data_IF_472365223458
#
_entry.id   IF_472365223458
#
_cell.length_a   1.000
_cell.length_b   1.000
_cell.length_c   1.000
_cell.angle_alpha   90.00
_cell.angle_beta   90.00
_cell.angle_gamma   90.00
#
_symmetry.space_group_name_H-M   'P 1'
#
loop_
_entity.id
_entity.type
_entity.pdbx_description
1 polymer ?
#
# COMPACT_ATOMS: atom_id res chain seq x y z
N UNK A 1 56.17 9.99 47.89
CA UNK A 1 55.34 11.01 47.50
C UNK A 1 55.58 9.91 45.38
N UNK A 2 53.92 8.97 45.92
CA UNK A 2 53.78 8.06 44.43
C UNK A 2 52.58 8.31 43.98
N UNK A 3 53.01 8.88 42.95
CA UNK A 3 51.16 9.43 41.80
C UNK A 3 50.81 8.03 41.48
N UNK A 4 49.90 7.72 41.92
CA UNK A 4 48.84 7.00 41.22
C UNK A 4 48.38 7.14 40.14
N UNK A 5 48.35 6.68 38.62
CA UNK A 5 47.62 7.26 37.55
C UNK A 5 46.51 6.34 37.27
N UNK A 6 45.20 6.70 37.41
CA UNK A 6 44.18 6.02 37.41
C UNK A 6 44.02 6.28 35.33
N UNK A 7 44.02 4.84 35.06
CA UNK A 7 43.39 4.68 33.69
C UNK A 7 41.78 4.74 33.53
N UNK A 8 41.27 4.98 33.18
CA UNK A 8 39.26 5.26 33.10
C UNK A 8 39.66 4.76 31.36
N UNK A 9 39.51 3.14 31.31
CA UNK A 9 38.71 2.19 30.28
C UNK A 9 37.38 2.56 29.82
N UNK A 10 37.04 3.79 28.87
CA UNK A 10 35.75 3.83 28.53
C UNK A 10 35.62 2.92 27.70
N UNK A 11 34.83 1.95 28.10
CA UNK A 11 34.22 0.98 26.84
C UNK A 11 32.71 1.42 26.04
N UNK A 12 33.46 1.50 24.96
CA UNK A 12 32.64 1.70 23.97
C UNK A 12 31.74 0.47 23.82
N UNK A 13 30.55 0.43 24.09
CA UNK A 13 29.32 -0.86 24.11
C UNK A 13 28.90 0.05 22.50
N UNK A 14 29.73 -0.56 21.54
CA UNK A 14 28.89 -0.64 20.12
C UNK A 14 28.14 -1.55 19.90
N UNK A 15 26.81 -1.13 20.32
CA UNK A 15 25.47 -2.50 19.79
C UNK A 15 25.68 -2.70 18.36
N UNK A 16 25.80 -3.86 18.57
CA UNK A 16 25.03 -4.69 16.60
C UNK A 16 24.28 -4.44 16.77
N UNK A 17 23.36 -3.64 16.53
CA UNK A 17 22.28 -3.55 15.12
C UNK A 17 22.59 -4.39 14.53
N UNK A 18 21.95 -6.23 14.32
CA UNK A 18 22.23 -6.60 13.24
C UNK A 18 21.28 -5.94 11.96
N UNK A 19 21.61 -5.37 11.38
CA UNK A 19 20.82 -5.00 9.92
C UNK A 19 20.57 -6.24 9.09
N UNK A 20 19.40 -7.03 9.47
CA UNK A 20 19.20 -7.80 8.08
C UNK A 20 19.78 -7.40 7.02
N UNK A 21 20.39 -7.82 6.30
CA UNK A 21 20.99 -7.24 4.86
C UNK A 21 20.09 -7.75 3.98
N UNK A 22 19.73 -6.86 2.86
CA UNK A 22 18.61 -7.09 1.94
C UNK A 22 18.75 -8.10 1.23
N UNK A 23 18.21 -8.70 0.62
CA UNK A 23 18.66 -10.30 0.04
C UNK A 23 18.95 -9.42 -1.85
N UNK A 24 20.04 -10.24 -2.47
CA UNK A 24 20.37 -9.68 -3.56
C UNK A 24 19.32 -10.60 -4.25
N UNK A 25 18.92 -10.03 -5.29
CA UNK A 25 17.74 -10.08 -5.98
C UNK A 25 18.07 -9.79 -7.55
N UNK A 26 19.65 -9.35 -8.08
CA UNK A 26 19.93 -9.26 -9.37
C UNK A 26 19.98 -10.53 -10.18
N UNK A 27 19.67 -11.67 -9.71
CA UNK A 27 19.71 -12.81 -10.38
C UNK A 27 18.06 -13.18 -10.93
N UNK A 28 16.74 -12.89 -10.03
CA UNK A 28 15.89 -12.64 -10.47
C UNK A 28 15.14 -11.67 -11.93
N UNK A 29 14.87 -12.61 -12.46
CA UNK A 29 14.35 -11.97 -13.67
C UNK A 29 12.67 -11.58 -13.53
N UNK A 30 11.92 -10.35 -13.97
CA UNK A 30 10.49 -10.75 -13.53
C UNK A 30 10.09 -9.77 -14.88
N UNK A 31 9.44 -10.64 -15.84
CA UNK A 31 8.97 -10.18 -17.27
C UNK A 31 7.93 -8.95 -16.93
N UNK A 32 8.02 -7.92 -17.08
CA UNK A 32 6.78 -7.06 -16.44
C UNK A 32 6.68 -6.31 -17.62
N UNK A 33 5.46 -6.13 -18.92
CA UNK A 33 5.54 -5.49 -19.90
C UNK A 33 4.04 -4.44 -19.20
N UNK A 34 4.53 -2.93 -19.57
CA UNK A 34 3.98 -1.90 -19.25
C UNK A 34 2.80 -1.24 -20.40
N UNK A 35 1.80 -1.65 -20.51
CA UNK A 35 0.52 -1.36 -21.21
C UNK A 35 -0.39 -0.07 -21.30
N UNK A 36 -0.08 1.29 -21.58
CA UNK A 36 -1.20 2.31 -21.60
C UNK A 36 -2.19 1.88 -22.29
N UNK A 37 -3.08 1.57 -22.07
CA UNK A 37 -4.49 1.05 -21.54
C UNK A 37 -5.17 2.48 -21.93
N UNK A 38 -5.01 3.80 -21.02
CA UNK A 38 -5.87 4.75 -21.18
C UNK A 38 -5.24 5.23 -22.22
N UNK A 39 -4.48 5.56 -23.50
CA UNK A 39 -4.17 6.09 -24.50
C UNK A 39 -4.78 5.33 -25.72
N UNK A 40 -4.81 4.08 -25.71
CA UNK A 40 -5.21 3.04 -26.88
C UNK A 40 -6.99 3.56 -26.32
N UNK A 41 -7.37 3.44 -25.28
CA UNK A 41 -9.15 3.64 -25.25
C UNK A 41 -9.18 4.82 -25.43
N UNK A 42 -8.26 5.89 -25.20
CA UNK A 42 -8.77 7.18 -25.56
C UNK A 42 -8.98 7.63 -27.32
N UNK A 43 -8.33 7.15 -28.02
CA UNK A 43 -7.94 7.07 -29.38
C UNK A 43 -9.08 5.92 -29.96
N UNK A 44 -9.99 5.68 -29.69
CA UNK A 44 -11.23 4.50 -30.00
C UNK A 44 -12.13 5.57 -31.25
N UNK A 45 -12.42 5.03 -31.92
CA UNK A 45 -13.18 6.07 -32.82
C UNK A 45 -15.10 5.88 -32.22
N UNK A 46 -15.35 6.87 -31.67
CA UNK A 46 -16.73 6.56 -31.09
C UNK A 46 -17.65 6.38 -32.27
N UNK A 47 -17.70 6.71 -33.53
CA UNK A 47 -18.63 6.58 -34.02
C UNK A 47 -18.61 5.07 -34.79
N UNK A 48 -17.67 4.63 -34.79
CA UNK A 48 -17.53 2.89 -34.77
C UNK A 48 -17.09 1.96 -33.53
N UNK A 49 -17.97 2.58 -32.61
CA UNK A 49 -17.62 2.10 -31.23
C UNK A 49 -17.48 0.57 -30.87
N UNK A 50 -18.63 -0.21 -31.57
CA UNK A 50 -17.97 -1.63 -31.68
C UNK A 50 -17.31 -2.28 -32.38
N UNK A 51 -16.69 -1.85 -33.55
CA UNK A 51 -15.45 -2.70 -33.78
C UNK A 51 -14.36 -1.77 -33.16
N UNK A 52 -14.30 -0.32 -32.84
CA UNK A 52 -13.38 -0.39 -32.14
C UNK A 52 -12.96 -0.73 -30.61
N UNK A 53 -13.63 -1.34 -29.72
CA UNK A 53 -14.10 -1.87 -28.66
C UNK A 53 -13.72 -3.55 -28.74
N UNK A 54 -13.99 -3.82 -29.79
CA UNK A 54 -13.73 -5.45 -30.39
C UNK A 54 -12.19 -5.49 -30.59
N UNK A 55 -11.59 -4.46 -31.55
CA UNK A 55 -10.26 -3.74 -31.41
C UNK A 55 -9.10 -4.25 -30.30
N UNK A 56 -9.41 -3.30 -29.52
CA UNK A 56 -9.16 -2.53 -28.08
C UNK A 56 -9.41 -4.17 -26.82
N UNK A 57 -10.06 -5.01 -27.12
CA UNK A 57 -10.65 -6.05 -26.70
C UNK A 57 -9.39 -7.61 -27.25
N UNK A 58 -9.65 -7.23 -28.23
CA UNK A 58 -8.17 -8.34 -29.07
C UNK A 58 -6.99 -8.14 -28.92
N UNK A 59 -6.43 -6.70 -28.01
CA UNK A 59 -5.24 -6.35 -27.28
C UNK A 59 -5.03 -6.98 -26.43
N UNK A 60 -6.00 -6.37 -25.32
CA UNK A 60 -6.24 -6.59 -24.07
C UNK A 60 -7.24 -6.98 -23.53
N UNK A 61 -7.94 -8.50 -23.44
CA UNK A 61 -9.59 -8.96 -23.82
C UNK A 61 -9.87 -9.21 -22.02
N UNK A 62 -8.89 -9.34 -21.28
CA UNK A 62 -9.61 -9.20 -19.39
C UNK A 62 -9.99 -8.41 -19.09
N UNK A 63 -8.69 -7.35 -19.35
CA UNK A 63 -8.69 -5.87 -18.72
C UNK A 63 -9.91 -5.05 -19.12
N UNK A 64 -9.84 -5.00 -21.00
CA UNK A 64 -10.83 -4.26 -21.06
C UNK A 64 -12.54 -4.69 -20.94
N UNK A 65 -12.60 -5.61 -20.57
CA UNK A 65 -13.91 -6.45 -20.11
C UNK A 65 -13.78 -5.54 -18.44
N UNK A 66 -13.19 -5.99 -18.00
CA UNK A 66 -13.08 -5.18 -16.19
C UNK A 66 -12.92 -3.75 -16.81
N UNK A 67 -12.48 -3.37 -17.18
CA UNK A 67 -12.67 -1.58 -17.71
C UNK A 67 -13.97 -1.23 -17.69
N UNK A 68 -14.88 -1.85 -18.85
CA UNK A 68 -16.14 -1.49 -18.85
C UNK A 68 -17.24 -1.71 -18.03
N UNK A 69 -17.26 -3.01 -17.60
CA UNK A 69 -18.13 -3.37 -16.62
C UNK A 69 -17.70 -3.53 -14.84
N UNK A 70 -16.46 -3.13 -14.69
CA UNK A 70 -16.17 -3.23 -13.40
C UNK A 70 -15.79 -1.79 -12.85
N UNK A 71 -15.11 -1.38 -13.75
CA UNK A 71 -14.83 0.17 -13.52
C UNK A 71 -15.59 1.16 -14.16
N UNK A 72 -15.99 1.20 -15.23
CA UNK A 72 -16.85 1.89 -15.54
C UNK A 72 -18.29 1.53 -15.66
N UNK A 73 -18.68 0.82 -15.01
CA UNK A 73 -20.00 0.32 -14.70
C UNK A 73 -20.59 0.45 -15.35
N UNK A 74 -20.65 0.05 -17.24
CA UNK A 74 -21.60 -0.27 -18.05
C UNK A 74 -21.95 -1.09 -18.31
N UNK A 75 -23.15 -1.47 -19.56
CA UNK A 75 -23.61 -2.85 -19.62
C UNK A 75 -23.49 -2.87 -21.25
N UNK A 76 -23.42 -3.63 -21.63
CA UNK A 76 -23.58 -3.96 -23.07
C UNK A 76 -25.04 -2.90 -23.63
N UNK A 77 -25.48 -2.91 -23.72
CA UNK A 77 -27.10 -1.89 -23.83
C UNK A 77 -26.44 -0.84 -23.85
N UNK A 78 -25.83 -0.21 -22.58
CA UNK A 78 -25.54 1.02 -21.90
C UNK A 78 -23.96 1.67 -22.77
N UNK A 79 -23.13 0.67 -22.86
CA UNK A 79 -21.70 1.10 -23.73
C UNK A 79 -21.88 2.52 -24.59
N UNK A 80 -22.75 1.94 -25.44
CA UNK A 80 -23.04 2.66 -26.83
C UNK A 80 -22.78 4.49 -26.25
N UNK A 81 -23.59 4.86 -25.04
CA UNK A 81 -24.20 5.96 -24.66
C UNK A 81 -22.85 6.33 -23.53
N UNK A 82 -22.59 5.16 -22.88
CA UNK A 82 -21.68 5.85 -21.78
C UNK A 82 -20.55 6.32 -22.12
N UNK A 83 -19.61 5.03 -22.66
CA UNK A 83 -18.26 5.46 -23.09
C UNK A 83 -18.13 6.82 -23.93
N UNK A 84 -18.60 7.11 -24.91
CA UNK A 84 -18.61 8.04 -25.33
C UNK A 84 -18.54 9.73 -24.20
N UNK A 85 -19.62 9.17 -23.30
CA UNK A 85 -19.94 10.57 -22.28
C UNK A 85 -18.85 10.37 -21.62
N UNK A 86 -18.31 9.10 -21.29
CA UNK A 86 -17.01 9.06 -20.48
C UNK A 86 -15.51 9.76 -20.97
N UNK A 87 -15.37 9.41 -22.28
CA UNK A 87 -14.68 9.84 -22.88
C UNK A 87 -14.49 11.67 -23.19
N UNK A 88 -15.58 12.01 -23.44
CA UNK A 88 -15.75 13.86 -23.27
C UNK A 88 -15.32 13.76 -22.02
N UNK A 89 -16.17 13.80 -20.91
CA UNK A 89 -15.96 14.25 -19.69
C UNK A 89 -14.59 14.39 -18.99
N UNK A 90 -13.56 13.51 -19.40
CA UNK A 90 -12.72 12.66 -18.84
C UNK A 90 -11.39 13.38 -20.08
N UNK A 91 -11.24 13.91 -21.06
CA UNK A 91 -10.57 14.27 -22.64
C UNK A 91 -10.02 15.42 -21.63
N UNK A 92 -9.80 16.15 -20.70
CA UNK A 92 -9.06 17.37 -19.93
C UNK A 92 -8.24 16.51 -19.14
N UNK A 93 -8.39 15.24 -18.30
CA UNK A 93 -7.77 14.81 -17.58
C UNK A 93 -6.38 13.75 -18.55
N UNK A 94 -7.23 13.13 -19.39
CA UNK A 94 -6.19 12.14 -20.42
C UNK A 94 -5.65 13.30 -20.73
N UNK A 95 -5.50 14.72 -21.25
CA UNK A 95 -4.24 15.37 -21.75
C UNK A 95 -3.49 16.00 -20.82
N UNK A 96 -3.66 15.98 -19.47
CA UNK A 96 -3.08 16.06 -18.10
C UNK A 96 -2.34 14.94 -17.88
N UNK A 97 -2.87 13.76 -18.00
CA UNK A 97 -2.25 12.68 -17.66
C UNK A 97 -1.09 12.22 -19.23
N UNK A 98 -1.42 12.51 -20.05
CA UNK A 98 -0.51 11.88 -21.04
C UNK A 98 0.69 13.38 -21.18
N UNK A 99 0.47 14.11 -20.37
CA UNK A 99 1.79 15.14 -20.15
C UNK A 99 2.18 14.47 -19.00
N UNK A 100 1.98 14.46 -17.57
CA UNK A 100 2.45 14.23 -16.70
C UNK A 100 2.91 12.96 -16.91
N UNK A 101 2.50 11.78 -16.76
CA UNK A 101 2.86 10.81 -17.25
C UNK A 101 3.22 9.99 -18.44
N UNK A 102 4.50 11.24 -19.21
CA UNK A 102 5.05 10.65 -20.49
C UNK A 102 5.66 9.79 -20.67
N UNK A 103 6.49 9.36 -19.29
CA UNK A 103 7.30 8.96 -18.63
C UNK A 103 6.89 7.93 -18.06
N UNK A 104 6.69 6.87 -17.44
CA UNK A 104 6.82 6.18 -16.01
C UNK A 104 8.15 4.84 -15.72
N UNK A 105 9.01 5.36 -16.19
CA UNK A 105 10.31 4.41 -16.06
C UNK A 105 10.59 4.33 -14.50
N UNK A 106 10.11 5.29 -13.54
CA UNK A 106 11.14 5.31 -12.37
C UNK A 106 9.71 3.97 -11.55
N UNK A 107 8.43 4.20 -11.58
CA UNK A 107 7.26 3.61 -11.32
C UNK A 107 7.71 2.56 -11.82
N UNK A 108 7.75 1.81 -12.62
CA UNK A 108 7.53 0.80 -13.49
C UNK A 108 9.12 0.28 -12.62
N UNK A 109 9.95 0.90 -12.83
CA UNK A 109 11.54 0.19 -12.06
C UNK A 109 11.19 -0.24 -10.51
N UNK A 110 10.65 0.78 -9.91
CA UNK A 110 10.28 0.22 -8.88
C UNK A 110 9.09 -0.71 -8.34
N UNK A 111 8.31 -0.89 -9.21
CA UNK A 111 7.12 -2.26 -9.32
C UNK A 111 7.94 -3.07 -9.90
N UNK A 112 8.94 -3.26 -10.49
CA UNK A 112 9.34 -4.27 -11.06
C UNK A 112 10.12 -4.44 -10.20
N UNK A 113 11.03 -4.05 -9.08
CA UNK A 113 11.98 -4.14 -7.88
C UNK A 113 11.47 -4.87 -6.88
N UNK A 114 10.22 -4.37 -6.73
CA UNK A 114 9.63 -5.01 -5.76
C UNK A 114 8.89 -5.78 -5.82
N UNK A 115 8.37 -6.75 -7.44
CA UNK A 115 8.17 -8.41 -7.64
C UNK A 115 9.28 -8.70 -7.50
N UNK A 116 10.52 -8.53 -8.04
CA UNK A 116 11.65 -9.22 -7.79
C UNK A 116 11.78 -9.86 -6.45
N UNK A 117 11.68 -9.16 -4.89
CA UNK A 117 11.36 -9.28 -3.89
C UNK A 117 10.40 -10.22 -3.41
N UNK A 118 8.88 -10.00 -4.30
CA UNK A 118 8.16 -10.88 -4.49
C UNK A 118 8.64 -12.23 -4.08
N UNK A 119 9.00 -12.35 -5.59
CA UNK A 119 9.47 -13.47 -6.22
C UNK A 119 10.74 -14.44 -5.69
N UNK A 120 11.08 -13.60 -4.32
CA UNK A 120 12.09 -14.05 -3.51
C UNK A 120 11.78 -14.40 -2.51
N UNK A 121 10.73 -13.58 -1.97
CA UNK A 121 10.38 -14.49 -0.73
C UNK A 121 9.00 -15.30 -0.83
N UNK A 122 8.62 -15.66 -2.06
CA UNK A 122 7.08 -16.20 -2.29
C UNK A 122 7.75 -17.01 -3.58
N UNK A 123 8.95 -17.78 -4.48
CA UNK A 123 9.07 -18.34 -5.31
C UNK A 123 7.68 -19.59 -5.96
N UNK A 124 6.62 -19.65 -5.45
CA UNK A 124 5.37 -20.06 -6.09
C UNK A 124 4.45 -19.16 -6.51
N UNK A 125 4.89 -17.70 -5.48
CA UNK A 125 3.58 -16.94 -6.06
C UNK A 125 3.59 -16.38 -8.14
N UNK A 126 2.53 -16.97 -8.31
CA UNK A 126 2.74 -16.20 -9.37
C UNK A 126 2.49 -14.68 -9.91
N UNK A 127 3.54 -14.08 -10.67
CA UNK A 127 3.42 -13.06 -10.82
C UNK A 127 2.44 -12.57 -11.49
N UNK A 128 2.09 -11.05 -11.44
CA UNK A 128 1.87 -10.62 -13.22
C UNK A 128 2.56 -10.35 -13.67
N UNK A 129 2.24 -10.31 -15.24
CA UNK A 129 3.69 -10.18 -16.19
C UNK A 129 3.25 -8.72 -16.79
N UNK A 130 2.27 -8.11 -16.57
CA UNK A 130 1.59 -6.53 -16.95
C UNK A 130 1.22 -6.02 -15.90
N UNK A 131 2.23 -4.16 -16.32
CA UNK A 131 1.48 -3.07 -15.77
C UNK A 131 0.65 -2.30 -16.69
N UNK A 132 -0.58 -2.21 -16.38
CA UNK A 132 -1.77 -1.68 -16.99
C UNK A 132 -1.65 -0.27 -16.64
N UNK A 133 -1.76 0.78 -17.10
CA UNK A 133 -2.32 2.13 -16.91
C UNK A 133 -3.73 2.52 -17.38
N UNK A 134 -4.27 2.95 -16.99
CA UNK A 134 -5.69 3.93 -17.01
C UNK A 134 -6.26 4.91 -16.60
N UNK A 135 -7.46 5.34 -16.99
CA UNK A 135 -8.05 6.31 -16.40
C UNK A 135 -9.46 6.39 -16.13
N UNK A 136 -9.93 5.57 -15.13
CA UNK A 136 -11.06 5.77 -14.60
C UNK A 136 -11.84 6.72 -14.06
N UNK A 137 -13.03 6.27 -13.72
CA UNK A 137 -13.93 7.68 -12.71
C UNK A 137 -13.42 8.12 -11.60
N UNK A 138 -13.52 9.23 -10.83
CA UNK A 138 -12.53 9.52 -9.97
C UNK A 138 -13.10 8.73 -8.45
N UNK A 139 -14.48 8.51 -8.52
CA UNK A 139 -15.14 7.58 -7.30
C UNK A 139 -14.83 6.11 -7.74
N UNK A 140 -13.89 5.67 -8.53
CA UNK A 140 -13.83 3.92 -8.91
C UNK A 140 -12.40 4.06 -7.94
N UNK A 141 -11.73 2.57 -8.55
CA UNK A 141 -11.00 1.93 -8.65
C UNK A 141 -9.66 2.28 -8.61
N UNK A 142 -8.28 2.71 -7.61
CA UNK A 142 -7.40 3.55 -7.99
C UNK A 142 -6.33 2.07 -8.31
N UNK A 143 -6.49 0.73 -7.68
CA UNK A 143 -5.48 0.17 -8.26
C UNK A 143 -6.26 -0.95 -7.95
N UNK A 144 -6.03 -1.83 -9.18
CA UNK A 144 -6.60 -3.70 -8.98
C UNK A 144 -5.53 -4.16 -9.31
N UNK A 145 -5.88 -5.54 -8.80
CA UNK A 145 -5.03 -7.22 -9.48
C UNK A 145 -5.78 -7.74 -10.41
N UNK A 146 -5.64 -8.01 -11.54
CA UNK A 146 -6.39 -9.09 -12.31
C UNK A 146 -5.49 -10.36 -12.02
N UNK A 147 -5.87 -10.80 -13.81
CA UNK A 147 -5.53 -12.53 -13.27
C UNK A 147 -4.28 -12.41 -14.25
N UNK A 148 -3.84 -11.28 -15.28
CA UNK A 148 -2.19 -11.39 -14.96
C UNK A 148 -1.17 -10.06 -15.26
N UNK A 149 -2.78 -9.59 -14.75
CA UNK A 149 -1.58 -7.48 -14.39
C UNK A 149 -1.76 -6.66 -13.42
N UNK A 150 -1.10 -5.86 -12.65
CA UNK A 150 -1.48 -5.18 -11.89
C UNK A 150 -1.90 -3.64 -12.44
N UNK A 151 -2.89 -2.78 -12.34
CA UNK A 151 -3.26 -1.86 -13.32
C UNK A 151 -3.44 -0.99 -12.34
N UNK A 152 -2.90 0.26 -12.95
CA UNK A 152 -3.33 1.54 -12.36
C UNK A 152 -4.30 2.75 -12.56
N UNK A 153 -4.91 3.01 -11.49
CA UNK A 153 -5.69 4.33 -12.53
C UNK A 153 -4.79 5.49 -12.19
N UNK A 154 -4.11 6.22 -13.26
CA UNK A 154 -3.74 7.50 -13.20
C UNK A 154 -4.27 8.86 -12.66
N UNK A 155 -5.93 8.69 -12.59
CA UNK A 155 -6.41 9.24 -12.08
C UNK A 155 -6.49 9.67 -10.56
N UNK A 156 -5.51 8.85 -9.96
CA UNK A 156 -5.61 8.80 -8.31
C UNK A 156 -3.54 9.11 -8.23
N UNK A 157 -3.17 9.69 -8.71
CA UNK A 157 -1.92 9.86 -9.00
C UNK A 157 -1.22 11.06 -9.81
N UNK A 158 -2.42 12.37 -9.69
CA UNK A 158 -1.92 13.75 -10.17
C UNK A 158 -1.15 14.59 -9.36
N UNK A 159 -1.22 14.14 -8.45
CA UNK A 159 -0.88 15.09 -7.20
C UNK A 159 -1.21 15.82 -6.56
N UNK A 160 -1.14 15.58 -4.91
CA UNK A 160 -2.28 16.15 -3.99
C UNK A 160 -2.15 17.39 -3.89
N UNK A 161 -2.02 18.19 -4.56
CA UNK A 161 -2.71 19.76 -5.04
C UNK A 161 -3.43 19.78 -5.96
N UNK A 162 -3.59 18.65 -7.46
CA UNK A 162 -4.71 18.31 -7.96
C UNK A 162 -5.80 19.03 -7.90
N UNK A 163 -6.42 20.24 -8.72
CA UNK A 163 -7.74 21.21 -8.65
C UNK A 163 -8.61 19.87 -8.38
N UNK A 164 -8.66 18.32 -8.93
CA UNK A 164 -10.00 17.90 -8.99
C UNK A 164 -9.93 17.28 -7.56
N UNK A 165 -8.94 16.49 -7.08
CA UNK A 165 -9.23 16.23 -5.11
C UNK A 165 -9.54 17.98 -4.33
N UNK A 166 -9.33 19.13 -4.57
CA UNK A 166 -9.62 19.91 -4.16
C UNK A 166 -11.08 20.70 -3.95
N UNK A 167 -12.13 20.18 -5.03
CA UNK A 167 -13.54 20.25 -5.20
C UNK A 167 -14.37 19.80 -3.79
N UNK A 168 -15.19 20.33 -4.00
CA UNK A 168 -15.86 19.87 -2.63
C UNK A 168 -16.59 18.04 -2.89
N UNK A 169 -16.64 17.69 -4.65
CA UNK A 169 -16.98 16.18 -4.84
C UNK A 169 -15.75 15.46 -4.22
N UNK A 170 -14.57 16.43 -4.81
CA UNK A 170 -12.90 15.71 -4.67
C UNK A 170 -12.61 14.94 -2.99
N UNK A 171 -13.41 16.68 -1.94
CA UNK A 171 -12.96 16.26 -0.68
C UNK A 171 -14.02 15.32 0.04
N UNK A 172 -15.16 15.19 -0.47
CA UNK A 172 -16.11 14.12 -0.16
C UNK A 172 -15.70 12.76 -0.05
N UNK A 173 -15.60 12.69 -1.32
CA UNK A 173 -14.44 11.01 -1.68
C UNK A 173 -13.42 10.82 -1.19
N UNK A 174 -12.50 11.54 -1.24
CA UNK A 174 -11.28 11.78 -0.50
C UNK A 174 -10.79 13.02 0.29
N UNK A 175 -10.88 13.02 1.56
CA UNK A 175 -10.76 14.15 2.28
C UNK A 175 -9.28 14.25 2.25
N UNK A 176 -8.76 15.19 2.70
CA UNK A 176 -6.88 15.75 2.33
C UNK A 176 -6.35 14.47 3.12
N UNK A 177 -6.57 14.08 4.09
CA UNK A 177 -5.51 12.73 4.71
C UNK A 177 -5.42 11.57 4.16
N UNK A 178 -6.56 11.38 2.80
CA UNK A 178 -6.41 10.45 1.85
C UNK A 178 -5.89 10.77 0.51
N UNK A 179 -6.18 11.93 -0.20
CA UNK A 179 -6.23 12.47 -1.49
C UNK A 179 -4.74 12.81 -0.95
N UNK A 180 -3.87 13.29 0.51
CA UNK A 180 -2.26 14.09 0.39
C UNK A 180 -1.70 12.47 -0.06
N UNK A 181 -1.81 11.07 -0.45
CA UNK A 181 -1.23 10.20 -0.98
C UNK A 181 -1.53 9.63 -2.45
N UNK A 182 -2.22 11.00 -3.02
CA UNK A 182 -2.75 10.88 -4.71
C UNK A 182 -1.08 11.19 -5.14
N UNK A 183 0.28 10.94 -5.17
CA UNK A 183 1.48 11.23 -5.49
C UNK A 183 2.17 9.86 -6.07
N UNK A 184 3.00 9.96 -7.27
CA UNK A 184 3.41 8.91 -7.88
C UNK A 184 4.25 8.17 -7.10
N UNK A 185 4.84 8.66 -5.98
CA UNK A 185 5.78 7.98 -5.34
C UNK A 185 5.02 6.60 -4.26
N UNK A 186 3.58 6.58 -4.34
CA UNK A 186 2.96 5.20 -3.95
C UNK A 186 2.21 4.65 -4.59
N UNK A 187 2.95 5.08 -5.75
CA UNK A 187 1.94 3.85 -6.89
C UNK A 187 2.53 2.32 -6.74
N UNK A 188 3.82 2.41 -5.95
CA UNK A 188 4.75 1.00 -6.20
C UNK A 188 4.07 0.16 -5.00
N UNK A 189 4.34 1.17 -3.34
CA UNK A 189 3.91 0.70 -2.57
C UNK A 189 1.99 0.34 -2.72
N UNK A 190 1.11 1.08 -3.20
CA UNK A 190 -0.25 0.81 -3.56
C UNK A 190 0.19 -1.03 -4.95
N UNK A 191 0.53 -0.79 -5.69
CA UNK A 191 0.75 -2.33 -6.24
C UNK A 191 1.16 -3.57 -5.58
N UNK A 192 2.03 -3.18 -4.59
CA UNK A 192 2.43 -4.32 -3.20
C UNK A 192 1.12 -4.58 -2.24
N UNK A 193 0.61 -3.57 -2.04
CA UNK A 193 -0.42 -3.95 -1.40
C UNK A 193 -1.89 -4.22 -1.85
N UNK A 194 -1.60 -4.46 -2.86
CA UNK A 194 -2.55 -5.40 -3.65
C UNK A 194 -1.90 -7.05 -4.44
N UNK A 195 -0.58 -6.77 -4.26
CA UNK A 195 0.29 -7.84 -4.30
C UNK A 195 -0.49 -8.92 -2.52
N UNK A 196 -0.24 -8.61 -1.47
CA UNK A 196 -0.40 -9.25 -0.02
C UNK A 196 -1.85 -9.31 -0.16
N UNK A 197 -2.81 -8.63 -0.92
CA UNK A 197 -3.91 -8.85 -0.56
C UNK A 197 -4.47 -10.12 -1.88
N UNK A 198 -3.90 -10.49 -2.50
CA UNK A 198 -3.68 -11.61 -3.29
C UNK A 198 -3.53 -12.23 -2.60
N UNK A 199 -2.05 -12.22 -2.40
CA UNK A 199 -1.05 -13.60 -1.69
C UNK A 199 -1.71 -13.87 -0.09
N UNK A 200 -2.25 -13.41 0.77
CA UNK A 200 -2.95 -13.47 1.43
C UNK A 200 -3.67 -12.63 2.20
N UNK A 201 -5.29 -12.98 1.92
CA UNK A 201 -6.67 -12.43 2.32
C UNK A 201 -6.77 -12.03 3.61
N UNK A 202 -6.97 -10.94 3.85
CA UNK A 202 -7.36 -10.47 5.20
C UNK A 202 -8.30 -11.16 5.54
N UNK A 203 -8.47 -11.70 6.73
CA UNK A 203 -9.51 -13.08 7.64
C UNK A 203 -9.38 -12.34 9.11
N UNK A 204 -9.84 -10.94 9.21
CA UNK A 204 -9.62 -10.65 10.38
C UNK A 204 -11.30 -10.13 11.00
N UNK A 205 -12.10 -10.45 10.46
CA UNK A 205 -13.17 -10.04 11.04
C UNK A 205 -13.87 -10.58 11.86
N UNK A 206 -14.52 -9.83 12.79
CA UNK A 206 -14.72 -10.20 14.41
C UNK A 206 -13.77 -10.39 15.69
N UNK A 207 -12.56 -10.43 15.16
CA UNK A 207 -11.00 -10.49 15.72
C UNK A 207 -10.76 -9.72 16.76
N UNK A 208 -10.48 -10.18 17.90
CA UNK A 208 -9.84 -8.98 18.82
C UNK A 208 -9.12 -7.64 18.28
N UNK A 209 -8.97 -6.62 18.73
CA UNK A 209 -8.41 -5.56 18.38
C UNK A 209 -6.43 -5.77 18.28
N UNK A 210 -5.81 -6.53 19.43
CA UNK A 210 -4.81 -7.00 19.31
C UNK A 210 -4.32 -7.86 18.03
N UNK A 211 -5.55 -8.50 17.56
CA UNK A 211 -5.69 -9.57 16.39
C UNK A 211 -5.06 -9.28 14.88
N UNK A 212 -6.41 -8.08 14.94
CA UNK A 212 -6.25 -7.17 13.78
C UNK A 212 -5.20 -6.06 14.00
N UNK A 213 -4.70 -5.74 15.00
CA UNK A 213 -3.33 -4.80 14.95
C UNK A 213 -2.36 -5.65 13.86
N UNK A 214 -2.01 -7.18 14.35
CA UNK A 214 -0.94 -7.67 14.58
C UNK A 214 -0.79 -8.18 12.98
N UNK A 215 -2.31 -8.50 12.32
CA UNK A 215 -2.50 -9.03 10.81
C UNK A 215 -2.14 -7.49 10.19
N UNK A 216 -2.54 -5.56 10.65
CA UNK A 216 -1.93 -5.23 9.66
C UNK A 216 -0.19 -4.76 9.86
N UNK A 217 0.39 -5.42 11.10
CA UNK A 217 1.59 -5.35 11.23
C UNK A 217 2.25 -5.88 10.60
N UNK A 218 2.07 -7.49 10.12
CA UNK A 218 2.43 -8.27 9.09
C UNK A 218 2.59 -7.71 8.05
N UNK A 219 1.20 -7.43 7.38
CA UNK A 219 1.16 -6.30 5.96
C UNK A 219 1.97 -5.35 5.83
N UNK A 220 2.44 -4.49 6.71
CA UNK A 220 2.88 -3.47 6.56
C UNK A 220 4.75 -4.29 6.73
N UNK A 221 4.84 -5.22 7.56
CA UNK A 221 6.28 -5.88 7.44
C UNK A 221 6.79 -6.50 6.14
N UNK A 222 5.24 -7.09 5.50
CA UNK A 222 5.72 -7.64 3.95
C UNK A 222 6.47 -6.60 3.13
N UNK A 223 5.40 -5.20 3.16
CA UNK A 223 5.54 -4.34 2.36
C UNK A 223 7.60 -3.44 2.64
N UNK A 224 7.66 -3.25 3.51
CA UNK A 224 9.27 -2.82 4.20
C UNK A 224 9.83 -3.97 4.08
N UNK A 225 9.74 -5.12 3.77
CA UNK A 225 10.38 -6.56 2.64
C UNK A 225 10.59 -6.36 1.25
N UNK A 226 9.69 -6.11 0.72
CA UNK A 226 9.61 -5.87 -0.97
C UNK A 226 9.65 -4.72 -1.27
N UNK A 227 9.55 -3.88 -0.51
CA UNK A 227 9.82 -2.46 -1.31
C UNK A 227 11.40 -1.73 0.23
N UNK A 228 12.72 -2.28 -0.14
CA UNK A 228 13.26 -2.09 1.29
C UNK A 228 14.13 -1.03 0.99
N UNK A 229 13.87 0.02 -0.20
CA UNK A 229 14.65 1.06 -0.43
C UNK A 229 13.72 2.84 -0.72
N UNK A 230 12.32 2.23 -0.03
CA UNK A 230 10.89 2.85 0.11
C UNK A 230 11.05 3.78 1.20
N UNK A 231 10.82 4.97 1.35
CA UNK A 231 10.78 5.62 2.77
C UNK A 231 9.83 5.28 3.66
N UNK A 232 9.78 4.77 4.82
CA UNK A 232 9.40 4.16 5.77
C UNK A 232 7.51 5.33 6.03
N UNK A 233 7.82 6.75 5.58
CA UNK A 233 6.21 7.20 5.46
C UNK A 233 5.58 7.04 4.35
N UNK A 234 5.87 6.67 3.30
CA UNK A 234 5.31 5.76 2.04
C UNK A 234 4.84 4.71 1.84
N UNK A 235 5.88 4.10 2.68
CA UNK A 235 5.04 2.45 3.32
C UNK A 235 4.05 2.78 4.07
N UNK A 236 4.10 3.35 5.46
CA UNK A 236 2.81 3.47 6.26
C UNK A 236 1.71 4.16 5.51
N UNK A 237 2.10 5.33 4.92
CA UNK A 237 0.75 6.18 4.62
C UNK A 237 1.31 7.29 5.48
N UNK A 238 1.43 7.54 6.23
CA UNK A 238 1.72 8.65 7.36
C UNK A 238 2.52 9.47 7.31
N UNK A 239 2.30 10.52 7.64
CA UNK A 239 3.87 11.89 7.48
C UNK A 239 4.97 11.45 7.97
N UNK A 240 6.43 11.95 7.76
CA UNK A 240 7.57 11.84 8.34
C UNK A 240 7.11 12.22 10.16
N UNK A 241 6.68 13.60 10.33
CA UNK A 241 6.11 13.49 11.81
C UNK A 241 5.23 12.75 12.70
N UNK A 242 4.19 12.48 11.84
CA UNK A 242 3.68 11.85 12.21
C UNK A 242 4.02 10.19 12.77
N UNK A 243 5.38 9.60 11.49
CA UNK A 243 5.88 8.29 12.20
C UNK A 243 6.87 8.58 13.31
N UNK A 244 7.60 9.51 13.40
CA UNK A 244 8.62 10.05 14.17
C UNK A 244 7.88 10.13 15.53
N UNK A 245 6.54 10.74 15.88
CA UNK A 245 5.70 10.46 17.02
C UNK A 245 5.27 9.62 17.14
N UNK A 246 4.97 8.33 15.95
CA UNK A 246 4.39 7.39 17.11
C UNK A 246 6.00 6.38 17.53
N UNK A 247 6.93 6.41 17.17
CA UNK A 247 8.05 6.52 17.63
C UNK A 247 8.45 6.70 18.96
N UNK A 248 8.71 8.02 18.97
CA UNK A 248 8.71 8.73 20.42
C UNK A 248 7.46 8.61 22.01
N UNK A 249 6.36 8.41 21.38
CA UNK A 249 5.02 8.39 22.26
C UNK A 249 5.32 6.77 22.15
N UNK A 250 5.82 5.62 21.34
CA UNK A 250 5.18 4.00 21.53
C UNK A 250 5.23 3.77 22.86
N UNK A 251 5.33 4.05 23.38
CA UNK A 251 5.15 3.68 25.26
C UNK A 251 3.84 3.98 25.44
N UNK A 252 4.07 5.36 25.89
CA UNK A 252 2.19 6.16 26.02
C UNK A 252 1.43 5.32 25.06
N UNK A 253 1.44 5.06 23.99
CA UNK A 253 0.36 4.52 22.63
C UNK A 253 -0.05 3.28 23.62
N UNK A 254 1.29 2.25 23.68
CA UNK A 254 0.66 1.15 24.57
C UNK A 254 0.26 1.19 25.53
N UNK A 255 0.44 1.52 26.44
CA UNK A 255 0.26 1.89 27.99
C UNK A 255 -1.70 2.79 27.52
N UNK A 256 -1.93 2.81 26.77
CA UNK A 256 -2.75 3.43 26.73
C UNK A 256 -3.77 2.51 26.10
N UNK A 257 -3.49 1.65 25.16
CA UNK A 257 -4.46 0.25 24.94
C UNK A 257 -4.61 -0.58 26.01
N UNK A 258 -3.14 -1.19 26.83
CA UNK A 258 -3.32 -1.96 28.19
C UNK A 258 -4.30 -1.28 29.13
N UNK A 259 -4.29 0.23 29.73
CA UNK A 259 -4.73 1.02 30.72
C UNK A 259 -6.55 0.96 30.23
N UNK A 260 -6.68 0.97 29.39
CA UNK A 260 -8.22 1.01 28.85
C UNK A 260 -9.05 -0.31 28.58
N UNK A 261 -8.15 -1.52 28.64
CA UNK A 261 -8.56 -2.97 27.88
C UNK A 261 -8.95 -2.99 27.08
N UNK A 262 -8.58 -2.04 26.01
CA UNK A 262 -8.85 -2.64 24.54
C UNK A 262 -8.25 -3.56 23.41
N UNK A 263 -6.95 -4.07 24.26
CA UNK A 263 -6.84 -5.17 23.06
C UNK A 263 -7.55 -6.37 22.77
N UNK A 264 -8.77 -6.80 23.69
CA UNK A 264 -9.22 -7.58 22.94
C UNK A 264 -10.73 -7.43 22.99
N UNK A 265 -11.18 -5.60 22.71
CA UNK A 265 -12.25 -5.50 22.20
C UNK A 265 -12.35 -5.56 20.69
N UNK A 266 -13.94 -6.35 20.54
CA UNK A 266 -14.57 -6.78 19.45
C UNK A 266 -15.59 -5.72 18.84
N UNK A 267 -15.82 -4.82 19.67
CA UNK A 267 -16.78 -3.71 18.63
C UNK A 267 -16.19 -3.32 17.80
N UNK A 268 -16.87 -3.36 16.47
CA UNK A 268 -16.43 -2.62 15.79
C UNK A 268 -16.53 -0.73 15.41
N UNK A 269 -17.33 -0.61 16.49
CA UNK A 269 -17.21 0.97 16.51
C UNK A 269 -16.08 1.64 16.96
N UNK A 270 -15.43 0.82 18.44
CA UNK A 270 -14.38 0.97 18.86
C UNK A 270 -13.14 0.63 18.57
N UNK A 271 -13.45 -0.37 17.51
CA UNK A 271 -11.81 -1.05 17.00
C UNK A 271 -11.88 0.06 15.71
N UNK A 272 -12.53 0.72 15.00
CA UNK A 272 -12.65 1.96 13.72
C UNK A 272 -11.83 2.64 13.99
N UNK A 273 -11.91 3.51 15.53
CA UNK A 273 -11.00 4.79 15.80
C UNK A 273 -9.63 4.58 15.61
N UNK A 274 -8.69 2.90 15.98
CA UNK A 274 -7.78 2.30 15.78
C UNK A 274 -7.50 2.10 14.18
N UNK A 275 -8.25 1.11 13.51
CA UNK A 275 -7.93 0.15 12.60
C UNK A 275 -8.26 0.95 11.52
N UNK A 276 -9.16 1.75 11.73
CA UNK A 276 -9.58 2.99 10.50
C UNK A 276 -8.54 4.04 9.83
N UNK A 277 -8.25 3.94 8.37
CA UNK A 277 -7.65 5.28 8.40
C UNK A 277 -8.53 6.69 8.82
N UNK A 278 -8.27 7.53 8.64
CA UNK A 278 -9.09 8.88 9.93
C UNK A 278 -7.55 10.25 9.88
N UNK A 279 -7.73 11.22 9.33
CA UNK A 279 -6.92 12.08 9.60
C UNK A 279 -6.13 12.20 10.84
N UNK A 280 -6.17 11.91 11.85
CA UNK A 280 -5.75 11.33 13.39
C UNK A 280 -6.26 10.25 14.05
N UNK A 281 -5.96 9.68 14.88
CA UNK A 281 -6.44 8.74 16.11
C UNK A 281 -6.87 9.83 17.49
N UNK A 282 -8.38 9.79 17.49
CA UNK A 282 -8.87 11.39 18.04
C UNK A 282 -8.05 11.12 19.50
N UNK A 283 -7.65 9.86 20.63
CA UNK A 283 -7.40 9.85 22.04
C UNK A 283 -6.11 10.33 21.61
N UNK A 284 -5.18 10.50 20.89
CA UNK A 284 -3.46 11.05 20.64
C UNK A 284 -3.72 12.27 20.56
N UNK A 285 -4.81 13.03 19.70
CA UNK A 285 -4.84 14.44 19.20
C UNK A 285 -4.01 14.58 17.96
N UNK A 286 -4.00 16.08 17.22
CA UNK A 286 -4.02 15.96 16.08
C UNK A 286 -2.55 15.57 15.44
N UNK A 287 -1.58 15.81 16.12
CA UNK A 287 -0.22 15.29 15.58
C UNK A 287 -0.21 13.87 15.29
N UNK A 288 -1.54 12.92 15.53
CA UNK A 288 -1.00 11.59 15.70
C UNK A 288 -1.47 10.94 14.28
N UNK A 289 -1.20 9.63 13.50
CA UNK A 289 -1.66 9.52 12.30
C UNK A 289 -3.23 9.08 12.95
N UNK A 290 -4.20 9.14 11.65
CA UNK A 290 -4.84 7.31 11.61
C UNK A 290 -4.68 6.01 11.26
N UNK A 291 -5.36 5.38 11.43
CA UNK A 291 -4.70 3.43 11.54
C UNK A 291 -3.60 3.08 12.82
N UNK A 292 -3.87 4.10 13.83
CA UNK A 292 -2.46 3.96 14.89
C UNK A 292 -2.48 2.45 15.00
N UNK A 293 -3.24 1.71 14.55
CA UNK A 293 -2.90 0.07 15.21
C UNK A 293 -2.24 -0.40 13.86
N UNK A 294 -1.92 0.14 13.25
CA UNK A 294 -1.08 -0.81 12.47
C UNK A 294 0.67 -0.47 12.33
N UNK A 295 0.59 0.60 13.18
CA UNK A 295 1.97 1.09 13.85
C UNK A 295 2.17 -0.13 15.22
N UNK A 296 1.24 -0.02 16.00
CA UNK A 296 1.46 -1.05 17.36
C UNK A 296 1.33 -2.52 16.33
N UNK A 297 0.80 -2.73 15.69
CA UNK A 297 0.96 -4.38 15.28
C UNK A 297 2.23 -4.40 14.24
N UNK A 298 2.82 -3.45 13.99
CA UNK A 298 4.34 -4.05 13.17
C UNK A 298 5.24 -3.99 14.19
N UNK A 299 5.43 -2.85 15.18
CA UNK A 299 6.06 -3.04 16.79
C UNK A 299 5.91 -4.33 17.51
N UNK A 300 4.82 -5.12 17.26
CA UNK A 300 4.11 -6.27 17.66
C UNK A 300 5.23 -7.52 16.74
N UNK A 301 4.71 -7.59 15.55
CA UNK A 301 5.81 -8.00 14.73
C UNK A 301 6.93 -8.37 14.99
N UNK A 302 7.88 -7.08 15.28
CA UNK A 302 8.99 -6.87 15.18
C UNK A 302 9.46 -7.46 16.48
N UNK A 303 9.12 -7.45 17.71
CA UNK A 303 9.23 -7.78 18.82
C UNK A 303 9.15 -9.37 18.72
N UNK A 304 8.34 -9.74 18.18
CA UNK A 304 7.97 -11.41 17.75
C UNK A 304 9.30 -11.99 17.02
N UNK A 305 9.50 -11.37 16.21
CA UNK A 305 10.98 -11.69 15.21
C UNK A 305 11.90 -11.66 15.72
N UNK A 306 12.26 -10.62 16.63
CA UNK A 306 13.40 -10.62 17.62
C UNK A 306 13.42 -11.94 18.36
N UNK A 307 12.70 -12.53 18.63
CA UNK A 307 12.18 -13.92 19.57
C UNK A 307 12.93 -14.98 18.64
N UNK A 308 11.85 -15.23 17.39
CA UNK A 308 12.10 -15.90 16.65
C UNK A 308 12.86 -15.68 15.07
N UNK A 309 14.10 -15.55 15.27
CA UNK A 309 14.92 -15.15 14.02
C UNK A 309 14.69 -15.61 12.88
N UNK A 310 14.76 -17.25 12.98
CA UNK A 310 14.61 -18.04 11.71
C UNK A 310 13.39 -17.46 11.42
N UNK A 311 12.01 -17.20 11.74
CA UNK A 311 10.85 -17.28 10.58
C UNK A 311 10.71 -16.12 9.52
N UNK A 312 11.08 -17.00 8.32
CA UNK A 312 10.53 -16.04 6.95
C UNK A 312 9.53 -15.93 6.71
N UNK A 313 9.34 -14.73 6.19
CA UNK A 313 8.51 -13.84 5.43
C UNK A 313 7.03 -14.61 5.19
N UNK A 314 6.92 -15.55 4.22
CA UNK A 314 5.83 -16.99 3.81
C UNK A 314 5.64 -17.34 5.59
N UNK A 315 6.90 -17.86 6.11
CA UNK A 315 6.17 -18.53 7.68
C UNK A 315 5.23 -17.16 8.11
N UNK A 316 5.92 -16.21 8.68
CA UNK A 316 5.36 -15.22 9.32
C UNK A 316 3.79 -14.83 9.39
N UNK A 317 3.19 -14.84 7.64
CA UNK A 317 2.43 -14.39 7.30
C UNK A 317 1.53 -15.36 7.38
N UNK A 318 1.87 -16.94 7.13
CA UNK A 318 0.78 -17.59 7.87
C UNK A 318 0.38 -18.10 9.60
N UNK A 319 1.62 -17.63 10.59
CA UNK A 319 1.06 -17.39 11.97
C UNK A 319 -0.02 -16.89 11.97
N UNK A 320 -1.31 -17.81 12.98
CA UNK A 320 -2.37 -16.92 13.73
C UNK A 320 -1.51 -15.47 14.58
N UNK A 321 -1.96 -14.32 14.07
CA UNK A 321 -2.10 -13.36 14.78
C UNK A 321 -2.30 -13.13 16.19
N UNK A 322 -2.87 -14.43 16.91
CA UNK A 322 -3.22 -14.71 18.46
C UNK A 322 -1.82 -15.09 18.71
N UNK A 323 -1.12 -15.95 18.00
CA UNK A 323 0.40 -16.26 18.82
C UNK A 323 1.40 -15.93 18.55
N UNK A 324 1.38 -14.58 17.55
CA UNK A 324 2.20 -13.82 17.23
C UNK A 324 2.36 -12.63 18.78
N UNK A 325 1.39 -12.36 18.76
CA UNK A 325 1.01 -11.20 20.04
C UNK A 325 1.13 -12.29 21.25
N UNK A 326 0.48 -13.38 21.42
CA UNK A 326 1.36 -14.31 22.97
C UNK A 326 2.55 -14.28 22.99
N UNK A 327 3.38 -14.57 21.44
CA UNK A 327 4.59 -14.85 21.87
C UNK A 327 5.32 -13.38 21.78
N UNK A 328 5.06 -12.54 20.99
CA UNK A 328 6.11 -11.04 20.87
C UNK A 328 6.27 -10.76 22.93
N UNK A 329 4.92 -10.83 23.63
CA UNK A 329 5.42 -10.54 24.67
C UNK A 329 6.04 -9.17 24.72
N UNK A 330 5.05 -8.28 23.78
CA UNK A 330 5.40 -6.98 23.59
C UNK A 330 5.67 -5.75 24.86
N UNK A 331 6.25 -4.95 24.75
CA UNK A 331 6.51 -4.14 26.47
C UNK A 331 7.61 -3.38 25.79
N UNK A 332 6.97 -1.99 25.11
CA UNK A 332 7.76 -0.70 24.53
C UNK A 332 8.71 -0.18 25.80
#
# INVERSE_FOLDING_TARGET
MTKFLFTSAIVLLLGCQSFQKTPDISAIDVPLTTIRFEQAFFAIDTLQLDPSLQKLAGQEHFFTQDFLYNILATTPQTAAKDVPQFMRAYQSMYKQVSTQFASLKTEEAAIKEGLQYVKYYFPDYKLPTKLITFIGPINSFGNIITIDALAVGLQMYLGKNDPIYLTEEGQNLYPVYVSRRFERAYMATNCMKNIIDDLYPLQDAGAPLCEQMVEAGKRLYFLKKVLPHEADSIVTGYTAAQLEGCYKSEKDIWSFFVQNNLLYEKDPSLIGDYMHDGPNTAVFGDSSPGFIGQFVGYRIVEAFLEKNKETSLDKLLKIPAKIIFEQAKYKP
#
